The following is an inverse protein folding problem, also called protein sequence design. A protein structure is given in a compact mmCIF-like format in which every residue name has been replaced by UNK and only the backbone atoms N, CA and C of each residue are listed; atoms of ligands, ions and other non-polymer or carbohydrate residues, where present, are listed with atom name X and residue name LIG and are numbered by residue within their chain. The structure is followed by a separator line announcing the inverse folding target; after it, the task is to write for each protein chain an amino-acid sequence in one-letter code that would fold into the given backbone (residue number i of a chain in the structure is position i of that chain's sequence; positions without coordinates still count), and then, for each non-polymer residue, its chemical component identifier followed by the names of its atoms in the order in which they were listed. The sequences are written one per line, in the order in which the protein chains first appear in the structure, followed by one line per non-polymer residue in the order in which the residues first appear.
data_IF_037234557928
#
_entry.id   IF_037234557928
#
_cell.length_a   1.000
_cell.length_b   1.000
_cell.length_c   1.000
_cell.angle_alpha   90.00
_cell.angle_beta   90.00
_cell.angle_gamma   90.00
#
_symmetry.space_group_name_H-M   'P 1'
#
loop_
_entity.id
_entity.type
_entity.pdbx_description
1 polymer ?
#
# COMPACT_ATOMS: atom_id res chain seq x y z
N UNK A 1 -28.27 -14.89 -1.82
CA UNK A 1 -27.67 -14.54 -2.90
C UNK A 1 -28.62 -14.36 -4.25
N UNK A 2 -28.71 -13.13 -4.84
CA UNK A 2 -29.53 -12.57 -5.72
C UNK A 2 -29.15 -13.04 -7.35
N UNK A 3 -30.00 -13.94 -8.37
CA UNK A 3 -29.72 -14.86 -9.55
C UNK A 3 -30.59 -13.99 -10.06
N UNK A 4 -30.04 -14.52 -11.77
CA UNK A 4 -30.48 -13.86 -12.67
C UNK A 4 -30.08 -14.88 -13.90
N UNK A 5 -31.76 -15.11 -14.73
CA UNK A 5 -31.91 -16.31 -15.64
C UNK A 5 -31.36 -15.89 -16.37
N UNK A 6 -30.72 -17.35 -17.13
CA UNK A 6 -30.00 -17.32 -18.00
C UNK A 6 -29.83 -18.62 -18.87
N UNK A 7 -29.28 -19.28 -19.84
CA UNK A 7 -29.95 -20.03 -20.34
C UNK A 7 -30.88 -20.99 -20.09
N UNK A 8 -31.51 -21.75 -20.99
CA UNK A 8 -32.07 -23.01 -20.63
C UNK A 8 -32.71 -23.38 -19.23
N UNK A 9 -33.43 -22.28 -18.62
CA UNK A 9 -33.84 -22.35 -17.11
C UNK A 9 -33.03 -21.93 -16.19
N UNK A 10 -31.71 -22.15 -16.36
CA UNK A 10 -30.75 -21.82 -15.32
C UNK A 10 -30.52 -20.84 -14.84
N UNK A 11 -29.80 -20.00 -13.55
CA UNK A 11 -29.78 -18.92 -12.89
C UNK A 11 -28.51 -19.02 -12.71
N UNK A 12 -27.93 -18.21 -12.76
CA UNK A 12 -26.53 -17.25 -12.84
C UNK A 12 -26.55 -16.13 -11.53
N UNK A 13 -25.34 -16.15 -10.92
CA UNK A 13 -25.08 -14.89 -9.90
C UNK A 13 -25.28 -13.74 -10.75
N UNK A 14 -25.83 -12.29 -10.28
CA UNK A 14 -26.03 -11.31 -10.80
C UNK A 14 -24.92 -10.31 -10.86
N UNK A 15 -23.84 -11.27 -9.95
CA UNK A 15 -22.59 -10.94 -10.48
C UNK A 15 -21.50 -11.03 -11.94
N UNK A 16 -21.73 -12.23 -12.25
CA UNK A 16 -21.67 -12.79 -14.00
C UNK A 16 -22.01 -12.14 -14.63
N UNK A 17 -23.61 -11.01 -14.66
CA UNK A 17 -23.85 -9.93 -15.38
C UNK A 17 -22.66 -8.72 -15.71
N UNK A 18 -22.51 -8.25 -14.12
CA UNK A 18 -21.22 -7.26 -14.10
C UNK A 18 -19.91 -7.80 -14.60
N UNK A 19 -19.23 -8.90 -14.53
CA UNK A 19 -18.22 -9.60 -14.75
C UNK A 19 -17.93 -9.53 -16.52
N UNK A 20 -18.74 -9.66 -17.31
CA UNK A 20 -18.82 -9.36 -19.06
C UNK A 20 -19.02 -8.32 -19.30
N UNK A 21 -19.20 -7.06 -18.61
CA UNK A 21 -18.89 -5.87 -19.03
C UNK A 21 -17.79 -5.18 -19.37
N UNK A 22 -16.78 -4.54 -19.89
CA UNK A 22 -15.78 -3.94 -20.07
C UNK A 22 -15.49 -2.55 -19.17
N UNK A 23 -14.18 -2.70 -18.60
CA UNK A 23 -13.88 -1.65 -18.20
C UNK A 23 -14.61 -0.01 -18.76
N UNK A 24 -14.87 0.54 -18.05
CA UNK A 24 -15.68 1.91 -18.21
C UNK A 24 -17.17 2.25 -19.26
N UNK A 25 -17.66 0.90 -19.60
CA UNK A 25 -18.83 0.95 -20.08
C UNK A 25 -19.92 1.41 -18.49
N UNK A 26 -20.90 1.57 -19.66
CA UNK A 26 -22.06 1.91 -18.96
C UNK A 26 -23.02 0.68 -18.80
N UNK A 27 -23.77 0.54 -17.59
CA UNK A 27 -24.91 -0.11 -17.00
C UNK A 27 -26.12 0.52 -16.79
N UNK A 28 -27.23 0.17 -17.42
CA UNK A 28 -28.72 0.93 -16.90
C UNK A 28 -28.76 -0.07 -15.65
N UNK A 29 -29.15 0.76 -14.69
CA UNK A 29 -29.76 0.49 -13.88
C UNK A 29 -30.84 0.70 -12.73
N UNK A 30 -31.90 -0.54 -13.17
CA UNK A 30 -33.21 0.21 -12.38
C UNK A 30 -33.24 -0.36 -10.96
N UNK A 31 -33.87 0.61 -9.96
CA UNK A 31 -33.76 0.69 -8.40
C UNK A 31 -34.71 1.09 -8.14
N UNK A 32 -35.55 0.34 -7.11
CA UNK A 32 -36.63 0.94 -5.82
C UNK A 32 -36.59 1.77 -4.94
N UNK A 33 -36.13 3.26 -5.08
CA UNK A 33 -36.18 3.75 -3.79
C UNK A 33 -37.36 4.75 -3.56
N UNK A 34 -37.50 4.82 -2.28
CA UNK A 34 -38.84 5.29 -1.44
C UNK A 34 -40.20 4.93 -2.18
N UNK A 35 -40.05 3.50 -2.59
CA UNK A 35 -41.27 3.30 -3.43
C UNK A 35 -41.41 3.44 -5.10
N UNK A 36 -40.80 4.18 -5.50
CA UNK A 36 -40.49 4.89 -6.88
C UNK A 36 -39.47 4.38 -7.37
N UNK A 37 -40.09 3.60 -8.67
CA UNK A 37 -38.74 3.07 -9.49
C UNK A 37 -37.62 4.00 -10.23
N UNK A 38 -36.57 4.11 -10.03
CA UNK A 38 -35.73 4.86 -10.66
C UNK A 38 -34.40 4.17 -11.37
N UNK A 39 -34.30 5.47 -12.72
CA UNK A 39 -33.28 4.35 -13.23
C UNK A 39 -31.74 5.53 -13.77
N UNK A 40 -30.97 4.55 -13.59
CA UNK A 40 -29.61 5.09 -13.16
C UNK A 40 -28.87 4.41 -14.36
N UNK A 41 -27.67 5.45 -15.08
CA UNK A 41 -26.66 5.44 -15.99
C UNK A 41 -25.33 5.27 -15.25
N UNK A 42 -24.76 3.88 -14.69
CA UNK A 42 -23.41 3.73 -13.86
C UNK A 42 -22.76 3.18 -14.90
N UNK A 43 -21.21 4.05 -14.61
CA UNK A 43 -19.72 3.48 -15.17
C UNK A 43 -19.45 2.65 -14.58
N UNK A 44 -18.90 1.76 -15.10
CA UNK A 44 -18.40 0.48 -14.81
C UNK A 44 -16.76 0.71 -14.46
N UNK A 45 -16.28 0.82 -13.38
CA UNK A 45 -14.52 0.70 -13.44
C UNK A 45 -14.25 -0.64 -12.14
N UNK A 46 -13.35 -1.28 -12.67
CA UNK A 46 -12.56 -2.39 -12.19
C UNK A 46 -12.59 -1.43 -10.37
N UNK A 47 -12.79 -2.52 -9.64
CA UNK A 47 -12.29 -1.92 -7.68
C UNK A 47 -11.12 -2.58 -7.86
N UNK A 48 -9.75 -2.06 -7.42
CA UNK A 48 -8.56 -2.20 -7.10
C UNK A 48 -8.50 -2.99 -5.89
N UNK A 49 -8.95 -4.10 -5.28
CA UNK A 49 -9.03 -4.66 -3.63
C UNK A 49 -7.68 -3.86 -3.27
N UNK A 50 -8.02 -3.44 -1.85
CA UNK A 50 -6.78 -3.18 -0.68
C UNK A 50 -6.33 -3.84 -0.66
N UNK A 51 -6.29 -5.28 -0.29
CA UNK A 51 -4.80 -6.54 -0.35
C UNK A 51 -4.74 -6.81 -2.12
N UNK A 52 -3.55 -6.67 -2.82
CA UNK A 52 -3.62 -7.19 -3.78
C UNK A 52 -3.73 -8.82 -3.63
N UNK A 53 -4.45 -9.41 -4.80
CA UNK A 53 -4.37 -10.84 -4.99
C UNK A 53 -3.33 -11.43 -5.23
N UNK A 54 -2.78 -10.82 -6.49
CA UNK A 54 -1.57 -11.21 -7.39
C UNK A 54 -0.63 -9.78 -7.37
N UNK A 55 0.85 -10.19 -7.07
CA UNK A 55 1.67 -9.20 -7.85
C UNK A 55 3.19 -9.18 -8.16
N UNK A 56 2.27 -10.66 -9.89
CA UNK A 56 3.12 -10.91 -10.97
C UNK A 56 3.62 -9.57 -11.14
N UNK A 57 5.22 -9.57 -11.74
CA UNK A 57 5.90 -8.85 -12.04
C UNK A 57 6.25 -7.85 -11.44
N UNK A 58 6.11 -7.41 -10.64
CA UNK A 58 6.40 -5.93 -10.00
C UNK A 58 7.36 -6.40 -8.68
N UNK A 59 8.07 -5.46 -8.67
CA UNK A 59 9.05 -5.76 -7.53
C UNK A 59 8.07 -5.33 -5.89
N UNK A 60 8.76 -6.41 -5.13
CA UNK A 60 7.67 -5.73 -3.69
C UNK A 60 8.26 -4.50 -3.12
N UNK A 61 7.65 -3.38 -2.39
CA UNK A 61 7.49 -2.62 -1.78
C UNK A 61 7.80 -3.08 -0.71
N UNK A 62 9.42 -1.81 0.04
CA UNK A 62 9.50 -2.36 1.76
C UNK A 62 10.32 -1.13 1.78
N UNK A 63 9.99 -0.80 3.13
CA UNK A 63 11.07 0.01 3.70
C UNK A 63 11.22 -0.22 5.82
N UNK A 64 12.49 0.10 5.55
CA UNK A 64 13.48 -0.79 7.12
C UNK A 64 13.31 1.00 7.75
N UNK A 65 13.12 0.42 8.89
CA UNK A 65 13.76 2.22 10.17
C UNK A 65 13.81 1.21 11.15
N UNK A 66 14.65 1.65 12.07
CA UNK A 66 15.05 1.33 13.23
C UNK A 66 14.76 -0.27 13.41
N UNK A 67 15.46 -1.06 12.68
CA UNK A 67 15.34 -2.52 12.27
C UNK A 67 13.59 -2.80 12.24
N UNK A 68 12.64 -2.23 11.99
CA UNK A 68 11.33 -2.70 11.50
C UNK A 68 11.52 -2.83 10.03
N UNK A 69 10.46 -3.65 9.53
CA UNK A 69 10.85 -4.01 7.74
C UNK A 69 9.59 -3.55 8.11
N UNK A 70 8.81 -2.70 7.34
CA UNK A 70 7.36 -2.08 6.76
C UNK A 70 7.24 -2.67 5.16
N UNK A 71 6.23 -3.52 5.50
CA UNK A 71 5.53 -3.88 3.65
C UNK A 71 3.89 -3.58 3.48
N UNK A 72 3.68 -3.12 2.08
CA UNK A 72 2.25 -3.69 2.25
C UNK A 72 1.65 -4.97 2.08
N UNK A 73 0.27 -5.23 2.75
CA UNK A 73 -0.06 -6.56 2.83
C UNK A 73 -0.68 -6.75 1.29
N UNK A 74 -0.66 -8.17 1.38
CA UNK A 74 -0.75 -8.99 -0.24
C UNK A 74 -1.29 -10.45 -0.13
N UNK A 75 -1.83 -10.92 -1.03
CA UNK A 75 -2.34 -11.95 -0.49
C UNK A 75 -1.49 -12.96 -0.01
N UNK A 76 -0.16 -13.17 -1.21
CA UNK A 76 0.73 -13.99 -0.75
C UNK A 76 1.37 -14.00 0.75
N UNK A 77 1.57 -12.31 0.90
CA UNK A 77 1.74 -12.77 2.82
C UNK A 77 0.72 -13.01 3.38
N UNK A 78 -0.43 -13.01 3.07
CA UNK A 78 -1.53 -13.73 4.21
C UNK A 78 -1.12 -15.43 4.25
N UNK A 79 -1.38 -15.87 3.19
CA UNK A 79 -1.17 -17.19 2.66
C UNK A 79 0.05 -18.03 3.34
N UNK A 80 0.90 -16.76 3.40
CA UNK A 80 2.49 -17.77 4.01
C UNK A 80 2.71 -16.97 6.00
N UNK A 81 1.49 -16.60 6.15
CA UNK A 81 1.68 -16.07 7.51
C UNK A 81 0.16 -16.25 8.45
N UNK A 82 0.27 -16.30 9.98
CA UNK A 82 -0.69 -16.39 10.12
C UNK A 82 -1.83 -14.68 10.83
N UNK A 83 -1.50 -14.60 9.52
CA UNK A 83 -2.03 -12.94 9.84
C UNK A 83 -4.52 -13.93 9.19
N UNK A 84 -5.31 -12.84 9.77
CA UNK A 84 -6.36 -12.76 9.49
C UNK A 84 -7.14 -12.98 8.11
N UNK A 85 -7.42 -13.72 7.35
CA UNK A 85 -7.88 -13.63 6.51
C UNK A 85 -9.08 -12.22 6.23
N UNK A 86 -9.88 -12.24 7.39
CA UNK A 86 -10.74 -10.05 7.38
C UNK A 86 -10.48 -9.88 7.00
N UNK A 87 -8.55 -8.86 6.56
CA UNK A 87 -8.45 -8.44 6.32
C UNK A 87 -7.95 -8.27 4.74
N UNK A 88 -8.45 -9.10 3.97
CA UNK A 88 -8.46 -9.41 2.33
C UNK A 88 -9.93 -8.72 2.12
N UNK A 89 -11.03 -8.70 3.24
CA UNK A 89 -12.51 -8.74 2.72
C UNK A 89 -12.85 -7.27 3.03
N UNK A 90 -11.65 -6.35 3.04
CA UNK A 90 -11.86 -4.87 3.74
C UNK A 90 -11.38 -4.11 2.11
N UNK A 91 -12.17 -3.31 1.94
CA UNK A 91 -12.80 -2.08 1.24
C UNK A 91 -11.75 -1.18 1.04
N UNK A 92 -11.46 -0.49 0.16
CA UNK A 92 -10.51 0.49 -0.32
C UNK A 92 -11.37 1.85 0.32
N UNK A 93 -11.42 2.81 1.24
CA UNK A 93 -11.86 4.05 1.81
C UNK A 93 -11.32 5.05 0.50
N UNK A 94 -10.21 4.99 0.40
CA UNK A 94 -9.14 6.06 -0.93
C UNK A 94 -8.55 5.41 -2.03
N UNK A 95 -8.25 6.15 -2.87
CA UNK A 95 -7.25 6.10 -3.81
C UNK A 95 -5.87 5.62 -3.40
N UNK A 96 -5.30 4.02 -4.21
CA UNK A 96 -4.16 4.05 -3.13
C UNK A 96 -3.91 3.42 -2.30
N UNK A 97 -5.18 3.05 -1.58
CA UNK A 97 -4.55 2.93 0.06
C UNK A 97 -3.88 1.42 0.46
N UNK A 98 -3.39 1.17 1.01
CA UNK A 98 -2.40 0.41 1.54
C UNK A 98 -2.61 -0.22 2.97
N UNK A 99 -2.98 -1.26 3.35
CA UNK A 99 -2.61 -1.89 4.72
C UNK A 99 -1.36 -2.10 4.93
N UNK A 100 -0.25 -1.63 6.05
CA UNK A 100 1.01 -1.25 5.94
C UNK A 100 1.14 -2.20 7.06
N UNK A 101 2.20 -3.10 7.33
CA UNK A 101 2.05 -4.10 8.64
C UNK A 101 3.48 -4.06 8.86
N UNK A 102 3.90 -4.48 9.74
CA UNK A 102 5.22 -4.63 10.45
C UNK A 102 5.87 -6.27 10.28
N UNK A 103 6.36 -6.59 8.80
CA UNK A 103 6.24 -8.15 8.39
C UNK A 103 7.79 -8.88 9.23
N UNK A 104 8.77 -8.22 9.89
CA UNK A 104 9.66 -8.53 10.42
C UNK A 104 10.55 -7.47 11.30
N UNK A 105 11.03 -7.72 12.29
CA UNK A 105 12.11 -7.18 13.37
C UNK A 105 14.05 -7.86 13.06
N UNK A 106 14.11 -6.75 12.55
CA UNK A 106 15.79 -7.12 12.42
C UNK A 106 16.57 -6.29 14.22
N UNK A 107 16.80 -7.86 14.85
CA UNK A 107 17.21 -7.87 16.35
C UNK A 107 18.06 -6.49 16.60
N UNK A 108 17.97 -5.59 17.36
CA UNK A 108 19.07 -4.02 17.78
C UNK A 108 18.89 -3.74 19.21
N UNK A 109 19.63 -3.88 19.95
CA UNK A 109 19.26 -2.93 21.01
C UNK A 109 17.94 -1.86 20.86
N UNK A 110 18.18 -0.85 19.99
CA UNK A 110 17.26 0.15 19.52
C UNK A 110 15.76 -0.54 19.74
N UNK A 111 15.40 -1.64 19.21
CA UNK A 111 13.99 -2.55 19.51
C UNK A 111 13.71 -3.96 20.44
N UNK A 112 14.84 -3.26 21.30
CA UNK A 112 14.43 -4.64 22.43
C UNK A 112 13.50 -4.44 23.40
N UNK A 113 12.02 -5.68 23.76
CA UNK A 113 10.79 -5.28 24.16
C UNK A 113 10.01 -5.01 23.24
N UNK A 114 10.04 -4.95 21.78
CA UNK A 114 9.17 -5.02 20.32
C UNK A 114 9.51 -6.29 19.76
N UNK A 115 10.09 -7.48 20.07
CA UNK A 115 9.65 -8.81 19.28
C UNK A 115 8.32 -9.54 19.16
N UNK A 116 7.66 -8.83 19.72
CA UNK A 116 6.03 -9.30 19.45
C UNK A 116 5.36 -8.11 18.67
N UNK A 117 5.86 -7.45 18.23
CA UNK A 117 5.25 -6.51 17.25
C UNK A 117 5.02 -6.97 15.71
N UNK A 118 5.91 -8.21 15.54
CA UNK A 118 5.75 -8.48 14.24
C UNK A 118 3.99 -8.92 13.15
N UNK A 119 3.69 -9.10 12.02
CA UNK A 119 2.64 -9.21 11.70
C UNK A 119 1.57 -8.15 11.92
N UNK A 120 1.98 -6.89 12.66
CA UNK A 120 0.77 -5.86 13.17
C UNK A 120 0.69 -4.64 12.26
N UNK A 121 -0.86 -4.30 11.58
CA UNK A 121 -0.72 -3.51 11.24
C UNK A 121 -0.56 -1.90 12.03
N UNK A 122 0.21 -1.09 10.97
CA UNK A 122 0.32 0.64 11.47
C UNK A 122 -0.77 1.19 11.00
N UNK A 123 -1.01 1.78 11.83
CA UNK A 123 -2.29 2.84 11.84
C UNK A 123 -2.04 4.43 11.84
N UNK A 124 -1.24 4.83 12.64
CA UNK A 124 -0.81 6.24 12.96
C UNK A 124 0.70 6.15 12.83
N UNK A 125 1.15 7.47 12.06
CA UNK A 125 2.42 8.10 12.78
C UNK A 125 2.31 9.29 12.97
N UNK A 126 2.82 9.67 14.69
CA UNK A 126 2.91 10.53 15.23
C UNK A 126 1.32 11.36 15.30
N UNK A 127 0.11 10.44 15.18
CA UNK A 127 -1.55 10.84 15.44
C UNK A 127 -1.55 11.15 13.69
N UNK A 128 -0.65 11.13 13.12
CA UNK A 128 -0.95 11.36 11.38
C UNK A 128 -1.51 9.67 10.90
N UNK A 129 -2.85 9.72 10.16
CA UNK A 129 -3.17 8.39 9.51
C UNK A 129 -2.13 7.77 8.35
N UNK A 130 -2.17 6.63 8.38
CA UNK A 130 -0.94 6.12 7.40
C UNK A 130 -1.96 5.65 6.24
N UNK A 131 -1.72 6.12 4.96
CA UNK A 131 -2.50 5.65 3.68
C UNK A 131 -1.72 4.42 3.46
N UNK A 132 -1.06 4.37 3.10
CA UNK A 132 0.31 3.20 1.87
C UNK A 132 1.37 3.30 2.54
N UNK A 133 2.17 2.76 1.99
CA UNK A 133 3.66 2.49 2.38
C UNK A 133 4.76 3.71 1.96
N UNK A 134 4.40 4.41 0.79
CA UNK A 134 4.81 5.85 0.71
C UNK A 134 4.86 6.74 1.51
N UNK A 135 3.50 6.94 1.91
CA UNK A 135 3.06 7.94 3.24
C UNK A 135 3.78 7.52 4.03
N UNK A 136 3.56 6.15 4.68
CA UNK A 136 4.40 6.08 5.86
C UNK A 136 5.91 6.46 5.69
N UNK A 137 6.42 5.95 4.93
CA UNK A 137 8.12 6.56 4.47
C UNK A 137 8.68 8.06 4.40
N UNK A 138 7.69 8.63 3.94
CA UNK A 138 7.63 9.96 3.37
C UNK A 138 7.65 10.35 4.91
N UNK A 139 6.63 10.26 6.00
CA UNK A 139 5.91 10.61 7.64
C UNK A 139 7.39 10.00 8.52
N UNK A 140 7.80 9.34 7.85
CA UNK A 140 8.86 9.06 9.22
C UNK A 140 10.40 9.75 8.63
N UNK A 141 10.42 10.36 7.60
CA UNK A 141 11.59 10.64 6.70
C UNK A 141 11.78 12.15 7.02
N UNK A 142 10.49 12.60 7.27
CA UNK A 142 10.27 14.38 7.68
C UNK A 142 10.20 14.14 8.64
N UNK A 143 9.70 13.66 9.38
CA UNK A 143 9.68 13.49 11.00
C UNK A 143 11.18 14.08 11.54
N UNK A 144 11.06 15.30 12.37
CA UNK A 144 12.32 16.03 13.01
C UNK A 144 11.87 16.08 14.55
N UNK A 145 11.19 15.15 15.00
CA UNK A 145 10.49 15.23 16.82
C UNK A 145 11.82 14.32 17.17
N UNK A 146 11.92 14.55 18.65
CA UNK A 146 13.19 14.00 19.36
C UNK A 146 12.64 12.12 19.24
N UNK A 147 11.24 11.97 19.35
CA UNK A 147 10.27 10.83 18.94
C UNK A 147 9.58 10.76 18.34
N UNK A 148 9.68 8.99 17.60
CA UNK A 148 8.70 8.56 16.64
C UNK A 148 7.96 7.59 17.11
N UNK A 149 6.08 8.13 17.36
CA UNK A 149 5.45 7.21 18.06
C UNK A 149 4.58 6.61 16.74
N UNK A 150 4.50 5.15 16.49
CA UNK A 150 3.83 4.51 15.83
C UNK A 150 2.63 3.73 16.28
N UNK A 151 1.42 4.10 16.03
CA UNK A 151 0.49 3.58 16.76
C UNK A 151 -0.04 2.49 16.24
N UNK A 152 -0.38 1.23 16.51
CA UNK A 152 -0.62 -0.04 15.94
C UNK A 152 -1.72 -0.65 16.07
N UNK A 153 -2.38 -1.98 15.36
CA UNK A 153 -3.21 -2.63 16.01
C UNK A 153 -3.47 -3.02 17.31
N UNK A 154 -5.21 -3.57 17.44
CA UNK A 154 -5.35 -3.95 18.78
C UNK A 154 -3.94 -2.70 19.96
N UNK A 155 -4.41 -1.33 19.93
CA UNK A 155 -4.29 -0.52 20.56
C UNK A 155 -2.70 -0.36 21.41
N UNK A 156 -1.50 -1.27 20.45
CA UNK A 156 -0.33 -1.18 20.75
C UNK A 156 0.10 -0.12 20.15
N UNK A 157 1.26 0.17 20.76
CA UNK A 157 2.24 1.46 20.60
C UNK A 157 3.92 1.59 21.08
N UNK A 158 4.70 1.43 19.94
CA UNK A 158 5.85 1.63 19.22
C UNK A 158 6.11 2.78 19.31
N UNK A 159 7.20 3.14 20.58
CA UNK A 159 7.98 4.41 20.90
C UNK A 159 9.62 4.32 20.17
N UNK A 160 10.50 5.09 19.42
CA UNK A 160 11.37 5.09 19.18
C UNK A 160 12.21 6.08 19.19
N UNK A 161 13.06 7.04 19.45
CA UNK A 161 14.23 8.10 19.78
C UNK A 161 13.99 7.93 18.31
N UNK A 162 14.24 9.19 17.51
CA UNK A 162 14.25 9.28 16.03
C UNK A 162 15.99 9.39 15.51
N UNK A 163 16.73 9.86 16.56
CA UNK A 163 18.24 10.01 16.44
C UNK A 163 18.65 9.25 16.17
N UNK A 164 18.30 8.38 17.25
CA UNK A 164 19.49 6.90 17.89
C UNK A 164 18.79 5.94 16.61
N UNK A 165 17.58 5.52 16.50
CA UNK A 165 16.75 4.62 15.33
C UNK A 165 17.52 4.99 14.01
N UNK A 166 17.97 6.47 13.21
CA UNK A 166 18.48 6.55 11.95
C UNK A 166 20.05 5.80 12.30
N UNK A 167 20.70 5.77 13.38
CA UNK A 167 22.05 5.77 13.04
C UNK A 167 21.97 4.38 13.52
N UNK A 168 21.28 3.30 14.26
CA UNK A 168 20.56 2.27 14.60
C UNK A 168 20.76 1.19 12.82
N UNK A 169 19.45 2.11 12.21
CA UNK A 169 19.08 1.51 10.90
C UNK A 169 20.55 1.53 9.98
N UNK A 170 21.44 2.43 10.20
CA UNK A 170 22.37 2.29 9.64
C UNK A 170 23.60 1.60 9.51
N UNK A 171 23.89 0.92 10.59
CA UNK A 171 24.36 -0.24 11.36
C UNK A 171 23.54 -1.38 11.13
N UNK A 172 22.69 -1.94 10.97
CA UNK A 172 21.86 -2.79 10.98
C UNK A 172 22.05 -3.21 9.39
N UNK A 173 21.41 -2.28 8.31
CA UNK A 173 21.86 -2.54 7.04
C UNK A 173 23.42 -3.23 6.56
N UNK A 174 24.41 -2.84 6.77
CA UNK A 174 25.55 -2.76 7.00
C UNK A 174 25.73 -4.55 7.41
N UNK A 175 25.52 -4.30 9.10
CA UNK A 175 25.76 -5.74 9.42
C UNK A 175 24.74 -6.98 8.69
N UNK A 176 24.06 -6.79 8.07
CA UNK A 176 22.83 -7.46 7.57
C UNK A 176 23.19 -7.66 5.72
N UNK A 177 24.45 -6.82 5.54
CA UNK A 177 24.54 -6.17 3.85
C UNK A 177 23.15 -6.16 3.15
N UNK A 178 21.96 -5.86 3.68
CA UNK A 178 21.09 -5.11 3.07
C UNK A 178 21.74 -3.68 2.22
N UNK A 179 21.13 -3.73 0.80
CA UNK A 179 22.04 -2.39 -0.06
C UNK A 179 20.96 -1.48 0.01
N UNK A 180 19.83 -1.47 0.73
CA UNK A 180 19.06 -0.24 0.48
C UNK A 180 18.14 -0.19 1.82
N UNK A 181 18.09 0.70 2.49
CA UNK A 181 16.57 1.36 3.61
C UNK A 181 14.97 0.78 2.57
N UNK A 182 15.01 1.24 1.95
CA UNK A 182 13.78 0.92 1.02
C UNK A 182 14.51 0.80 -0.57
N UNK A 183 13.00 0.53 -0.60
CA UNK A 183 12.77 -0.20 -2.69
C UNK A 183 12.92 0.94 -3.63
N UNK A 184 13.25 0.61 -4.61
CA UNK A 184 13.67 1.63 -6.04
C UNK A 184 12.26 2.44 -6.13
N UNK A 185 10.79 1.78 -5.80
CA UNK A 185 9.56 2.37 -6.10
C UNK A 185 9.39 3.78 -5.22
N UNK A 186 9.96 3.66 -3.78
CA UNK A 186 9.44 4.49 -2.61
C UNK A 186 10.58 5.41 -2.29
N UNK A 187 12.12 5.28 -3.44
CA UNK A 187 13.39 6.25 -3.74
C UNK A 187 13.30 7.75 -3.76
N UNK A 188 13.19 9.04 -3.90
CA UNK A 188 12.94 10.49 -4.00
C UNK A 188 13.52 10.31 -6.08
N UNK A 189 12.46 10.72 -6.85
CA UNK A 189 12.77 10.09 -7.89
C UNK A 189 13.90 11.86 -8.41
N UNK A 190 15.10 11.04 -8.10
CA UNK A 190 15.87 12.27 -8.64
C UNK A 190 15.77 12.58 -10.23
N UNK A 191 15.27 13.79 -9.82
CA UNK A 191 14.99 14.36 -11.07
C UNK A 191 16.36 14.71 -12.09
N UNK A 192 17.04 14.13 -12.77
CA UNK A 192 17.84 14.61 -13.55
C UNK A 192 17.67 15.49 -13.87
N UNK A 193 18.18 16.58 -13.96
CA UNK A 193 18.56 17.83 -14.25
C UNK A 193 19.32 18.08 -15.82
N UNK A 194 19.99 16.78 -16.16
CA UNK A 194 20.98 16.74 -17.31
C UNK A 194 20.21 16.24 -18.72
N UNK A 195 19.83 17.21 -19.45
CA UNK A 195 19.57 17.20 -20.77
C UNK A 195 19.01 18.23 -20.91
N UNK A 196 19.47 19.45 -20.44
CA UNK A 196 19.23 20.85 -21.74
C UNK A 196 20.65 20.72 -22.36
N UNK A 197 19.93 20.05 -23.58
CA UNK A 197 20.49 19.82 -25.48
C UNK A 197 21.12 21.52 -25.20
N UNK A 198 22.11 22.12 -25.38
CA UNK A 198 22.50 23.54 -25.38
C UNK A 198 23.03 23.54 -27.52
N UNK A 199 22.25 24.88 -27.64
CA UNK A 199 22.07 25.17 -29.16
C UNK A 199 22.92 24.75 -29.80
N UNK A 200 23.13 24.01 -31.00
CA UNK A 200 23.95 23.59 -31.59
C UNK A 200 24.11 25.08 -33.13
N UNK A 201 25.58 25.76 -32.44
CA UNK A 201 26.33 27.21 -33.26
C UNK A 201 26.30 26.24 -34.72
N UNK A 202 25.46 26.94 -35.40
CA UNK A 202 25.70 26.68 -37.37
C UNK A 202 26.69 27.79 -37.32
N UNK A 203 27.72 27.54 -37.81
CA UNK A 203 28.89 28.24 -38.90
C UNK A 203 28.12 28.39 -40.19
N UNK A 204 27.93 29.39 -40.66
CA UNK A 204 27.52 30.10 -41.98
C UNK A 204 28.86 30.26 -42.33
N UNK A 205 29.61 29.60 -43.18
CA UNK A 205 31.18 30.45 -43.48
C UNK A 205 30.50 30.29 -45.29
N UNK A 206 30.59 31.36 -45.99
CA UNK A 206 30.65 32.00 -47.48
C UNK A 206 31.89 31.09 -47.93
#
# INVERSE_FOLDING_TARGET
MCTVPFLNQDTVDFKHLVSMKKPSETALIKVLREGKECEFNVGLKPVKPLVPLHNFDKMRSYYIYGGFLFVPLSQPYIDGSYMCECSSKKMPKKASEQIVIISQILEDDINAGYASFEDLQVKKVNGIEVDNLKHLSQVIEECSTGYLRLDLENEKVLILNNKLARKANSTILKELKIPSAMSDDLQPRQVNRSRLVSPRHSKKNN
#
